data_IF_118555815156
#
_entry.id   IF_118555815156
#
_cell.length_a   1.000
_cell.length_b   1.000
_cell.length_c   1.000
_cell.angle_alpha   90.00
_cell.angle_beta   90.00
_cell.angle_gamma   90.00
#
_symmetry.space_group_name_H-M   'P 1'
#
loop_
_entity.id
_entity.type
_entity.pdbx_description
1 polymer ?
#
# COMPACT_ATOMS: atom_id res chain seq x y z
N UNK A 1 -12.64 -4.14 3.85
CA UNK A 1 -11.72 -3.46 2.42
C UNK A 1 -12.18 -3.69 1.32
N UNK A 2 -12.25 -2.25 1.18
CA UNK A 2 -12.93 -2.56 -0.33
C UNK A 2 -11.86 -2.74 -1.41
N UNK A 3 -10.64 -2.61 -1.28
CA UNK A 3 -9.74 -2.50 -2.03
C UNK A 3 -8.74 -3.48 -1.46
N UNK A 4 -8.79 -4.87 -0.76
CA UNK A 4 -7.54 -5.67 -0.34
C UNK A 4 -6.21 -5.73 -1.40
N UNK A 5 -6.37 -6.11 -2.83
CA UNK A 5 -5.18 -6.02 -3.64
C UNK A 5 -4.49 -4.69 -3.43
N UNK A 6 -4.99 -3.55 -3.68
CA UNK A 6 -4.43 -2.47 -3.72
C UNK A 6 -3.65 -2.03 -2.42
N UNK A 7 -4.21 -2.36 -1.66
CA UNK A 7 -3.75 -1.94 -0.13
C UNK A 7 -2.77 -2.78 -0.11
N UNK A 8 -2.80 -4.50 -0.14
CA UNK A 8 -1.48 -5.11 -0.03
C UNK A 8 -0.15 -4.84 -1.05
N UNK A 9 -0.58 -4.37 -2.32
CA UNK A 9 -0.16 -3.43 -3.46
C UNK A 9 1.16 -2.77 -2.91
N UNK A 10 0.24 -1.46 -1.92
CA UNK A 10 1.08 -0.44 -1.82
C UNK A 10 1.94 -1.21 -0.54
N UNK A 11 1.43 -1.55 0.41
CA UNK A 11 2.52 -2.14 1.49
C UNK A 11 3.77 -3.42 1.15
N UNK A 12 3.33 -3.47 0.18
CA UNK A 12 4.51 -4.39 -0.53
C UNK A 12 5.54 -3.81 -1.09
N UNK A 13 4.67 -2.57 -1.97
CA UNK A 13 6.31 -1.65 -2.50
C UNK A 13 6.84 -0.64 -1.47
N UNK A 14 6.20 -0.45 -0.69
CA UNK A 14 6.73 0.54 0.46
C UNK A 14 7.54 -0.46 1.29
N UNK A 15 7.20 -1.88 1.74
CA UNK A 15 8.23 -2.74 1.94
C UNK A 15 9.62 -2.92 1.84
N UNK A 16 9.20 -3.26 0.18
CA UNK A 16 10.49 -2.95 -0.93
C UNK A 16 11.35 -2.22 -0.66
N UNK A 17 10.24 -0.79 -0.50
CA UNK A 17 11.67 0.45 -0.29
C UNK A 17 12.32 0.38 0.96
N UNK A 18 11.60 0.41 1.95
CA UNK A 18 12.16 -0.10 3.10
C UNK A 18 13.42 -1.06 3.03
N UNK A 19 13.26 -2.27 2.74
CA UNK A 19 14.68 -2.74 2.64
C UNK A 19 15.61 -2.51 1.70
N UNK A 20 15.29 -1.39 1.14
CA UNK A 20 16.45 -0.74 0.76
C UNK A 20 17.46 0.69 1.19
N UNK A 21 16.35 1.47 1.77
CA UNK A 21 16.52 2.57 2.05
C UNK A 21 16.56 3.27 3.62
N UNK A 22 15.76 1.92 4.28
CA UNK A 22 15.39 2.15 5.83
C UNK A 22 15.05 3.56 6.50
N UNK A 23 14.32 4.34 5.84
CA UNK A 23 14.19 5.67 6.60
C UNK A 23 12.73 5.21 7.30
N UNK A 24 13.15 5.84 8.49
CA UNK A 24 12.13 5.52 9.65
C UNK A 24 11.30 5.99 9.65
N UNK A 25 10.80 7.04 9.01
CA UNK A 25 9.74 8.16 8.97
C UNK A 25 8.31 6.78 7.86
N UNK A 26 9.19 6.11 7.02
CA UNK A 26 8.49 4.74 6.05
C UNK A 26 8.64 3.49 6.99
N UNK A 27 9.83 3.39 8.23
CA UNK A 27 8.72 2.03 8.93
C UNK A 27 8.14 2.57 9.77
N UNK A 28 8.04 4.15 10.72
CA UNK A 28 6.67 4.06 11.59
C UNK A 28 5.44 3.71 9.98
N UNK A 29 5.56 4.31 9.37
CA UNK A 29 4.26 4.22 8.17
C UNK A 29 3.89 2.76 7.75
N UNK A 30 5.04 1.86 7.70
CA UNK A 30 4.60 1.11 7.66
C UNK A 30 4.15 -0.21 9.15
N UNK A 31 4.54 0.45 9.64
CA UNK A 31 4.39 -0.18 11.34
C UNK A 31 2.84 0.17 11.34
N UNK A 32 2.39 1.37 10.90
CA UNK A 32 0.95 1.63 10.87
C UNK A 32 0.13 1.01 9.80
N UNK A 33 0.07 0.68 8.77
CA UNK A 33 -0.37 0.35 7.59
C UNK A 33 0.16 -1.49 7.91
N UNK A 34 0.48 -1.83 8.54
CA UNK A 34 0.93 -3.67 8.79
C UNK A 34 -0.32 -4.33 8.83
N UNK A 35 -0.93 -4.98 7.77
CA UNK A 35 -1.95 -6.20 7.68
C UNK A 35 -1.75 -7.04 8.43
N UNK A 36 -0.83 -7.33 9.08
CA UNK A 36 -0.49 -8.55 10.04
C UNK A 36 -0.72 -8.03 11.40
N UNK A 37 -1.02 -6.86 11.48
CA UNK A 37 -0.31 -6.44 13.49
C UNK A 37 -2.18 -6.72 13.79
N UNK A 38 -3.07 -6.57 12.85
CA UNK A 38 -4.63 -6.49 13.82
C UNK A 38 -5.05 -8.24 13.33
N UNK A 39 -5.61 -8.63 14.14
CA UNK A 39 -6.10 -9.99 14.26
C UNK A 39 -7.72 -9.95 13.05
N UNK A 40 -7.48 -9.06 12.62
CA UNK A 40 -8.82 -8.72 11.83
C UNK A 40 -8.60 -8.48 10.38
N UNK A 41 -7.03 -8.38 10.53
CA UNK A 41 -6.12 -8.66 9.09
C UNK A 41 -6.20 -6.99 8.33
N UNK A 42 -7.08 -5.96 9.35
CA UNK A 42 -6.95 -4.79 8.89
C UNK A 42 -5.88 -3.49 9.67
N UNK A 43 -5.13 -2.67 8.34
CA UNK A 43 -4.15 -1.35 8.53
C UNK A 43 -4.50 -0.92 10.42
N UNK A 44 -3.54 -0.70 11.51
CA UNK A 44 -3.45 -0.16 12.66
C UNK A 44 -4.54 1.05 12.44
N UNK A 45 -4.20 1.91 11.66
CA UNK A 45 -5.43 3.17 11.60
C UNK A 45 -6.46 3.18 10.06
N UNK A 46 -7.65 2.55 10.96
CA UNK A 46 -8.47 3.13 9.93
C UNK A 46 -9.01 4.87 8.90
N UNK A 47 -8.16 5.94 9.67
CA UNK A 47 -8.21 7.26 9.17
C UNK A 47 -6.62 7.23 8.30
N UNK A 48 -5.80 6.24 8.04
CA UNK A 48 -4.80 6.51 6.94
C UNK A 48 -5.12 5.26 5.94
N UNK A 49 -5.99 5.00 6.34
CA UNK A 49 -6.73 3.50 5.25
C UNK A 49 -7.71 4.77 4.62
N UNK A 50 -8.32 5.51 5.21
CA UNK A 50 -9.31 6.22 4.73
C UNK A 50 -8.59 7.60 3.77
N UNK A 51 -7.51 7.89 3.89
CA UNK A 51 -6.86 8.81 3.42
C UNK A 51 -6.72 8.01 1.90
N UNK A 52 -6.32 6.84 2.15
CA UNK A 52 -5.72 6.23 0.85
C UNK A 52 -7.09 5.95 0.26
N UNK A 53 -8.25 5.36 0.66
CA UNK A 53 -9.76 5.16 -0.07
C UNK A 53 -10.39 6.04 -0.29
N UNK A 54 -10.30 7.57 -0.21
CA UNK A 54 -10.55 8.56 -0.81
C UNK A 54 -10.02 8.80 -1.76
N UNK A 55 -8.64 8.79 -2.13
CA UNK A 55 -7.91 8.90 -3.65
C UNK A 55 -8.48 8.04 -4.40
N UNK A 56 -9.44 6.85 -3.81
CA UNK A 56 -9.37 5.85 -4.64
C UNK A 56 -10.65 5.68 -5.67
N UNK A 57 -10.82 5.77 -6.98
CA UNK A 57 -12.00 5.34 -7.77
C UNK A 57 -11.65 4.74 -8.82
N UNK A 58 -10.05 4.62 -9.36
CA UNK A 58 -10.23 3.60 -10.59
C UNK A 58 -9.02 2.35 -9.66
N UNK A 59 -9.86 0.94 -10.62
CA UNK A 59 -8.70 0.68 -10.63
C UNK A 59 -7.84 -0.16 -11.15
N UNK A 60 -6.89 0.52 -12.04
CA UNK A 60 -5.98 0.78 -12.82
C UNK A 60 -4.58 0.45 -11.47
N UNK A 61 -4.21 -0.77 -11.84
CA UNK A 61 -3.22 -1.15 -11.51
C UNK A 61 -1.90 -1.49 -12.03
N UNK A 62 -1.84 -0.95 -13.39
CA UNK A 62 -1.09 -0.49 -14.27
C UNK A 62 0.36 0.13 -13.56
N UNK A 63 1.84 -0.35 -13.70
CA UNK A 63 2.87 -0.16 -12.98
C UNK A 63 2.90 1.28 -12.68
N UNK A 64 3.17 2.25 -13.67
CA UNK A 64 3.52 3.65 -13.83
C UNK A 64 2.06 4.57 -13.06
N UNK A 65 1.13 3.78 -13.46
CA UNK A 65 -0.23 4.63 -12.65
C UNK A 65 -0.63 4.66 -11.48
N UNK A 66 0.13 3.30 -10.66
CA UNK A 66 -0.14 2.85 -9.53
C UNK A 66 1.26 3.77 -8.70
N UNK A 67 2.28 3.70 -9.02
CA UNK A 67 3.60 4.14 -8.68
C UNK A 67 3.36 5.58 -8.03
N UNK A 68 2.96 6.46 -9.04
CA UNK A 68 2.30 7.60 -9.47
C UNK A 68 1.37 7.82 -8.15
N UNK A 69 0.56 7.12 -8.44
CA UNK A 69 -0.48 7.12 -6.79
C UNK A 69 0.21 7.00 -5.77
N UNK A 70 1.01 5.61 -5.51
CA UNK A 70 1.93 5.42 -4.05
C UNK A 70 2.37 6.92 -3.95
N UNK A 71 3.53 7.39 -5.19
CA UNK A 71 4.16 8.72 -4.93
C UNK A 71 3.41 9.68 -4.57
N UNK A 72 2.10 10.46 -4.84
CA UNK A 72 1.18 11.48 -4.57
C UNK A 72 0.64 11.48 -3.16
N UNK A 73 0.07 10.26 -2.40
CA UNK A 73 0.04 9.37 -1.43
C UNK A 73 0.64 10.06 -0.29
N UNK A 74 2.14 9.63 -0.32
CA UNK A 74 3.76 9.62 0.50
C UNK A 74 3.87 11.03 0.28
N UNK A 75 3.86 11.84 -0.67
CA UNK A 75 3.83 13.73 -0.67
C UNK A 75 2.91 14.20 0.31
N UNK A 76 1.75 14.09 -0.14
CA UNK A 76 0.45 14.50 0.54
C UNK A 76 0.52 14.22 2.18
N UNK A 77 0.45 13.08 2.55
CA UNK A 77 1.06 12.40 3.75
C UNK A 77 2.26 13.01 4.84
N UNK A 78 3.31 13.38 3.91
CA UNK A 78 4.40 13.65 4.78
C UNK A 78 4.17 15.06 4.61
N UNK A 79 3.81 15.61 3.70
CA UNK A 79 3.47 17.18 4.18
C UNK A 79 2.24 17.89 4.78
N UNK A 80 1.16 16.55 5.43
CA UNK A 80 0.49 17.35 5.84
C UNK A 80 0.81 16.89 7.20
N UNK A 81 2.11 15.81 7.95
CA UNK A 81 2.24 14.81 8.82
C UNK A 81 3.88 14.94 9.56
N UNK A 82 4.53 15.80 8.46
CA UNK A 82 5.64 16.09 8.50
C UNK A 82 6.74 15.14 8.73
N UNK A 83 6.20 13.93 7.98
CA UNK A 83 7.13 12.75 7.72
C UNK A 83 7.96 13.53 5.96
N UNK A 84 9.46 12.30 6.15
CA UNK A 84 10.33 13.32 5.19
C UNK A 84 10.24 10.73 4.37
N UNK A 85 10.05 11.22 3.06
CA UNK A 85 10.02 9.98 2.18
C UNK A 85 11.05 9.99 1.31
N UNK A 86 11.81 11.02 1.31
CA UNK A 86 12.47 11.42 0.11
C UNK A 86 13.15 10.57 -0.78
N UNK A 87 14.24 9.36 -0.09
CA UNK A 87 14.50 8.24 -0.77
C UNK A 87 13.82 7.06 -1.14
N UNK A 88 12.33 7.28 -0.50
CA UNK A 88 11.40 6.09 -0.91
C UNK A 88 10.72 6.93 -2.18
N UNK A 89 10.83 7.98 -2.23
CA UNK A 89 9.95 8.56 -3.34
C UNK A 89 10.64 8.24 -4.62
N UNK A 90 12.13 8.08 -4.30
CA UNK A 90 13.08 8.09 -5.83
C UNK A 90 13.37 6.29 -6.10
N UNK A 91 13.35 5.31 -4.50
CA UNK A 91 13.20 4.23 -4.92
C UNK A 91 11.70 3.56 -5.61
N UNK A 92 10.26 4.30 -5.62
CA UNK A 92 9.68 4.01 -6.27
C UNK A 92 9.40 4.38 -7.60
N UNK A 93 10.17 5.13 -7.90
CA UNK A 93 10.33 5.44 -9.67
C UNK A 93 11.52 4.42 -10.01
N UNK A 94 12.22 3.91 -9.58
CA UNK A 94 13.37 2.94 -9.60
C UNK A 94 12.62 1.76 -10.07
N UNK A 95 11.68 1.38 -9.40
CA UNK A 95 10.70 -0.03 -9.64
C UNK A 95 10.60 -0.06 -11.05
N UNK A 96 11.24 -1.16 -11.29
CA UNK A 96 10.90 -1.90 -12.80
C UNK A 96 9.48 -2.63 -12.99
N UNK A 97 9.32 -3.23 -14.27
CA UNK A 97 7.98 -3.92 -14.80
C UNK A 97 8.41 -5.13 -13.72
N UNK A 98 9.27 -5.53 -13.77
CA UNK A 98 9.62 -6.97 -13.03
C UNK A 98 9.30 -7.27 -11.89
N UNK A 99 10.12 -6.21 -11.03
CA UNK A 99 9.84 -6.01 -9.71
C UNK A 99 8.42 -5.80 -9.41
N UNK A 100 7.88 -4.91 -10.33
CA UNK A 100 5.99 -3.91 -9.68
C UNK A 100 5.68 -5.69 -10.10
N UNK A 101 5.48 -6.47 -11.26
CA UNK A 101 4.94 -7.30 -11.36
C UNK A 101 4.91 -8.58 -9.98
N UNK A 102 6.48 -8.40 -9.56
CA UNK A 102 6.26 -9.78 -8.25
C UNK A 102 5.72 -9.22 -7.39
N UNK A 103 5.60 -7.51 -6.98
CA UNK A 103 4.98 -7.19 -5.70
C UNK A 103 3.39 -7.42 -5.56
N UNK A 104 3.15 -7.33 -7.25
CA UNK A 104 1.75 -7.31 -7.76
C UNK A 104 1.01 -8.98 -7.48
N UNK A 105 1.65 -9.68 -7.98
CA UNK A 105 1.16 -11.02 -7.96
C UNK A 105 1.45 -11.81 -6.42
N UNK A 106 2.14 -10.82 -5.42
CA UNK A 106 2.16 -11.33 -4.01
C UNK A 106 0.94 -10.47 -3.40
N UNK A 107 0.85 -9.04 -3.55
CA UNK A 107 -0.38 -8.86 -3.22
C UNK A 107 -1.96 -9.62 -3.38
N UNK A 108 -1.75 -10.16 -5.20
CA UNK A 108 -3.11 -10.99 -5.41
C UNK A 108 -3.50 -11.94 -4.49
N UNK A 109 -2.49 -12.67 -4.13
CA UNK A 109 -2.01 -13.90 -3.12
C UNK A 109 -2.42 -13.70 -1.67
N UNK A 110 -2.37 -12.77 -1.23
CA UNK A 110 -2.77 -12.04 0.12
C UNK A 110 -3.95 -11.87 0.08
N UNK A 111 -4.21 -10.84 -0.69
CA UNK A 111 -6.06 -10.07 -1.13
C UNK A 111 -6.66 -11.74 -1.13
N UNK A 112 -6.17 -12.77 -1.58
CA UNK A 112 -7.06 -14.02 -1.70
C UNK A 112 -7.23 -14.42 -0.02
N UNK A 113 -6.01 -14.74 0.34
CA UNK A 113 -6.08 -15.30 1.69
C UNK A 113 -6.71 -14.69 2.57
N UNK A 114 -7.08 -13.00 2.20
CA UNK A 114 -7.91 -12.33 3.55
C UNK A 114 -9.23 -12.38 2.94
N UNK A 115 -9.56 -12.50 2.00
CA UNK A 115 -11.26 -12.49 1.64
C UNK A 115 -11.64 -13.91 2.35
N UNK A 116 -10.66 -15.15 1.77
CA UNK A 116 -11.26 -16.30 2.31
C UNK A 116 -11.22 -16.50 4.02
N UNK A 117 -10.41 -14.99 4.56
CA UNK A 117 -10.43 -15.68 6.53
C UNK A 117 -12.00 -14.76 6.31
N UNK A 118 -12.23 -14.00 5.40
CA UNK A 118 -13.44 -12.42 6.14
C UNK A 118 -14.54 -12.88 5.21
N UNK A 119 -15.40 -13.38 4.87
CA UNK A 119 -16.45 -14.11 3.88
C UNK A 119 -17.45 -13.30 4.11
N UNK A 120 -17.72 -12.34 5.51
CA UNK A 120 -18.17 -11.27 5.73
C UNK A 120 -18.09 -10.08 4.97
N UNK A 121 -17.07 -9.64 4.75
CA UNK A 121 -16.49 -8.48 3.87
C UNK A 121 -16.13 -8.96 2.46
N UNK A 122 -16.67 -9.48 1.81
CA UNK A 122 -16.64 -9.67 0.18
C UNK A 122 -16.98 -8.17 -0.40
N UNK A 123 -15.91 -8.05 -1.38
CA UNK A 123 -15.96 -7.08 -1.96
C UNK A 123 -17.45 -6.31 -2.59
N UNK A 124 -18.16 -5.30 -2.42
CA UNK A 124 -19.00 -4.89 -3.16
C UNK A 124 -18.59 -4.91 -4.98
N UNK A 125 -18.84 -6.36 -5.66
CA UNK A 125 -18.83 -6.21 -6.41
C UNK A 125 -20.17 -5.26 -6.77
N UNK A 126 -19.73 -4.29 -8.37
CA UNK A 126 -20.72 -3.84 -8.63
C UNK A 126 -22.03 -4.64 -9.13
#
# INVERSE_FOLDING_TARGET
MRYPKEFWLLFLLLEYCYTHCQEDDLGALLGALNPGIFADGLPADKADLAEWEDTHRDDDLGRDAFINRVISFLQDFGRRYGFDFSRTLVLLETVDEEEYAKQLAAAEKEAAAWCDAHPGWQSSTP
#
